data_IF_607322963699
#
_entry.id   IF_607322963699
#
_cell.length_a   1.000
_cell.length_b   1.000
_cell.length_c   1.000
_cell.angle_alpha   90.00
_cell.angle_beta   90.00
_cell.angle_gamma   90.00
#
_symmetry.space_group_name_H-M   'P 1'
#
loop_
_entity.id
_entity.type
_entity.pdbx_description
1 polymer ?
#
# COMPACT_ATOMS: atom_id res chain seq x y z
N UNK A 1 -9.80 -3.10 -17.37
CA UNK A 1 -9.96 -4.08 -16.08
C UNK A 1 -8.56 -4.48 -15.34
N UNK A 2 -8.97 -4.45 -14.24
CA UNK A 2 -7.70 -4.51 -13.30
C UNK A 2 -7.69 -5.89 -13.24
N UNK A 3 -6.25 -6.61 -13.31
CA UNK A 3 -5.99 -8.25 -12.90
C UNK A 3 -5.41 -8.17 -11.54
N UNK A 4 -5.78 -8.35 -10.77
CA UNK A 4 -4.71 -8.57 -9.88
C UNK A 4 -4.15 -9.92 -9.61
N UNK A 5 -3.23 -9.92 -9.90
CA UNK A 5 -1.74 -10.97 -9.64
C UNK A 5 -1.91 -11.15 -8.01
N UNK A 6 -2.02 -12.12 -7.48
CA UNK A 6 -1.98 -12.80 -6.50
C UNK A 6 -0.41 -14.24 -6.60
N UNK A 7 -0.07 -13.14 -5.45
CA UNK A 7 1.26 -14.58 -5.95
C UNK A 7 1.39 -15.08 -4.21
N UNK A 8 1.28 -15.96 -4.36
CA UNK A 8 1.49 -17.16 -3.17
C UNK A 8 2.64 -17.74 -3.44
N UNK A 9 3.43 -18.12 -1.88
CA UNK A 9 4.76 -18.85 -2.24
C UNK A 9 4.14 -20.29 -2.18
N UNK A 10 4.53 -20.83 -3.45
CA UNK A 10 4.83 -22.34 -3.28
C UNK A 10 5.78 -22.93 -2.18
N UNK A 11 5.29 -23.48 -1.35
CA UNK A 11 6.20 -24.47 -0.99
C UNK A 11 6.18 -25.72 -1.60
N UNK A 12 7.76 -26.22 -1.99
CA UNK A 12 7.81 -27.50 -3.36
C UNK A 12 6.64 -28.58 -2.72
N UNK A 13 5.98 -28.43 -3.72
CA UNK A 13 5.33 -29.84 -4.23
C UNK A 13 4.43 -29.38 -5.20
N UNK A 14 4.99 -30.59 -6.31
CA UNK A 14 4.29 -31.05 -7.70
C UNK A 14 4.46 -29.93 -8.80
N UNK A 15 5.11 -30.34 -9.41
CA UNK A 15 5.04 -29.73 -10.87
C UNK A 15 3.76 -29.55 -11.78
N UNK A 16 2.23 -30.44 -11.24
CA UNK A 16 1.21 -30.32 -12.24
C UNK A 16 0.42 -29.31 -12.65
N UNK A 17 0.47 -28.89 -13.42
CA UNK A 17 0.02 -27.83 -14.20
C UNK A 17 -0.63 -26.41 -13.66
N UNK A 18 0.15 -25.83 -14.34
CA UNK A 18 0.02 -24.19 -14.78
C UNK A 18 -0.57 -24.18 -15.49
N UNK A 19 -2.41 -24.29 -16.15
CA UNK A 19 -3.11 -23.75 -16.78
C UNK A 19 -3.45 -22.55 -16.93
N UNK A 20 -2.65 -21.56 -18.17
CA UNK A 20 -3.14 -20.37 -18.50
C UNK A 20 -4.35 -20.37 -18.95
N UNK A 21 -5.10 -19.11 -18.43
CA UNK A 21 -6.19 -19.28 -18.32
C UNK A 21 -6.80 -17.96 -19.03
N UNK A 22 -6.31 -17.06 -20.07
CA UNK A 22 -6.30 -16.25 -20.84
C UNK A 22 -4.86 -15.64 -20.30
N UNK A 23 -4.28 -14.57 -19.92
CA UNK A 23 -3.17 -13.50 -19.61
C UNK A 23 -3.23 -13.88 -18.06
N UNK A 24 -3.78 -14.55 -17.42
CA UNK A 24 -3.66 -14.82 -16.12
C UNK A 24 -3.12 -16.04 -15.94
N UNK A 25 -2.06 -15.91 -15.06
CA UNK A 25 -1.02 -17.14 -14.54
C UNK A 25 -1.86 -17.77 -13.25
N UNK A 26 -2.60 -18.68 -13.07
CA UNK A 26 -3.01 -19.38 -11.88
C UNK A 26 -1.80 -20.54 -11.59
N UNK A 27 -1.47 -19.64 -9.89
CA UNK A 27 -0.71 -20.34 -9.19
C UNK A 27 -1.51 -21.02 -8.27
N UNK A 28 -1.00 -22.86 -8.14
CA UNK A 28 -1.49 -23.39 -7.14
C UNK A 28 -1.41 -22.65 -5.68
N UNK A 29 -2.94 -22.72 -5.00
CA UNK A 29 -2.97 -22.26 -3.52
C UNK A 29 -2.89 -23.33 -3.04
N UNK A 30 -1.68 -23.59 -1.94
CA UNK A 30 -1.57 -24.68 -1.32
C UNK A 30 -2.86 -25.08 -0.01
N UNK A 31 -3.15 -26.60 0.01
CA UNK A 31 -5.02 -26.62 0.72
C UNK A 31 -4.91 -25.90 2.07
N UNK A 32 -3.72 -25.18 2.61
CA UNK A 32 -3.58 -24.58 3.42
C UNK A 32 -3.85 -23.16 3.68
N UNK A 33 -5.09 -22.37 3.65
CA UNK A 33 -4.77 -20.84 3.81
C UNK A 33 -4.16 -20.61 4.87
N UNK A 34 -3.14 -19.84 4.82
CA UNK A 34 -2.63 -19.16 5.66
C UNK A 34 -3.43 -18.38 6.68
N UNK A 35 -2.87 -18.03 8.62
CA UNK A 35 -3.68 -17.50 8.98
C UNK A 35 -3.54 -15.89 8.18
N UNK A 36 -4.35 -15.04 8.41
CA UNK A 36 -4.33 -13.57 7.73
C UNK A 36 -4.59 -13.29 8.83
N UNK A 37 -3.54 -12.34 9.28
CA UNK A 37 -3.39 -10.91 10.45
C UNK A 37 -3.94 -9.58 9.95
N UNK A 38 -5.25 -9.51 10.40
CA UNK A 38 -5.59 -7.94 9.73
C UNK A 38 -5.45 -6.66 10.70
N UNK A 39 -4.61 -5.59 10.53
CA UNK A 39 -4.19 -4.51 11.26
C UNK A 39 -4.88 -3.68 10.85
N UNK A 40 -5.41 -2.41 11.43
CA UNK A 40 -5.45 -0.65 11.08
C UNK A 40 -4.39 0.18 11.56
N UNK A 41 -3.77 0.53 10.45
CA UNK A 41 -2.94 1.62 11.26
C UNK A 41 -2.11 2.61 10.35
N UNK A 42 -1.34 2.96 10.18
CA UNK A 42 -0.40 4.03 9.21
C UNK A 42 0.32 3.27 8.71
N UNK A 43 0.90 2.65 7.39
CA UNK A 43 1.90 2.60 6.49
C UNK A 43 3.50 3.33 7.36
N UNK A 44 2.69 4.33 7.72
CA UNK A 44 4.27 4.82 7.97
C UNK A 44 4.61 4.68 9.29
N UNK A 45 4.13 3.79 10.26
CA UNK A 45 4.81 2.91 11.24
C UNK A 45 4.14 1.66 11.34
N UNK A 46 4.56 0.52 11.34
CA UNK A 46 4.33 -0.63 11.24
C UNK A 46 5.24 -1.45 12.44
N UNK A 47 5.45 -1.02 13.92
CA UNK A 47 5.93 -1.48 15.14
C UNK A 47 5.17 -2.75 15.26
N UNK A 48 4.05 -3.43 15.45
CA UNK A 48 3.62 -4.74 15.16
C UNK A 48 4.29 -5.59 14.00
N UNK A 49 5.23 -5.19 13.45
CA UNK A 49 5.65 -6.00 12.30
C UNK A 49 7.33 -6.00 12.80
N UNK A 50 8.14 -7.26 12.89
CA UNK A 50 9.50 -7.30 13.73
C UNK A 50 10.14 -6.61 11.67
N UNK A 51 11.58 -6.10 12.77
CA UNK A 51 12.50 -5.81 11.15
C UNK A 51 12.86 -6.91 11.02
N UNK A 52 13.05 -7.00 9.43
CA UNK A 52 13.84 -8.13 8.66
C UNK A 52 12.76 -9.36 8.77
N UNK A 53 11.78 -9.72 8.59
CA UNK A 53 10.69 -10.67 9.15
C UNK A 53 9.66 -11.19 7.84
N UNK A 54 9.54 -10.27 6.76
CA UNK A 54 8.94 -10.18 5.79
C UNK A 54 9.90 -10.50 4.31
N UNK A 55 9.26 -11.60 3.38
CA UNK A 55 9.96 -11.86 2.33
C UNK A 55 9.66 -10.92 1.35
N UNK A 56 8.30 -10.39 1.26
CA UNK A 56 7.52 -9.79 -0.11
C UNK A 56 6.41 -8.61 0.61
N UNK A 57 6.69 -7.46 0.32
CA UNK A 57 5.69 -6.17 0.48
C UNK A 57 5.13 -5.86 -1.08
N UNK A 58 3.64 -6.19 -0.78
CA UNK A 58 2.99 -5.74 -1.95
C UNK A 58 1.65 -4.45 -1.75
N UNK A 59 2.19 -3.19 -2.47
CA UNK A 59 1.11 -2.43 -2.28
C UNK A 59 0.60 -1.41 -3.02
N UNK A 60 -0.27 -0.86 -3.21
CA UNK A 60 -0.99 0.15 -4.37
C UNK A 60 -0.94 1.75 -3.66
N UNK A 61 -0.08 2.39 -3.77
CA UNK A 61 0.18 3.73 -2.94
C UNK A 61 -0.85 4.50 -3.90
N UNK A 62 -0.98 5.84 -2.74
CA UNK A 62 -2.10 6.94 -3.85
C UNK A 62 -1.25 7.54 -5.03
N UNK A 63 -1.84 8.08 -5.59
CA UNK A 63 -1.57 8.33 -6.98
C UNK A 63 -1.55 9.85 -6.91
N UNK A 64 -0.93 10.07 -6.17
CA UNK A 64 -0.50 11.89 -6.45
C UNK A 64 -1.58 12.65 -5.57
N UNK A 65 -2.26 13.12 -6.31
CA UNK A 65 -3.55 14.34 -6.18
C UNK A 65 -5.01 13.92 -6.91
N UNK A 66 -4.88 12.88 -7.18
CA UNK A 66 -6.35 12.36 -8.07
C UNK A 66 -7.34 12.00 -7.32
N UNK A 67 -7.24 11.52 -6.10
CA UNK A 67 -8.07 10.40 -5.11
C UNK A 67 -7.96 11.08 -3.68
N UNK A 68 -8.79 12.40 -3.07
CA UNK A 68 -8.72 12.26 -1.52
C UNK A 68 -9.77 11.40 -1.37
N UNK A 69 -8.81 10.60 -0.50
CA UNK A 69 -9.33 8.98 -0.27
C UNK A 69 -10.17 9.32 1.14
N UNK A 70 -9.28 10.08 2.10
CA UNK A 70 -10.55 10.38 3.42
C UNK A 70 -11.34 11.56 3.59
N UNK A 71 -11.59 12.05 2.50
CA UNK A 71 -12.54 12.95 2.40
C UNK A 71 -14.01 12.12 1.63
N UNK A 72 -13.54 10.62 0.71
CA UNK A 72 -14.58 10.17 0.33
C UNK A 72 -14.89 9.35 1.56
N UNK A 73 -14.04 8.68 2.25
CA UNK A 73 -14.04 7.99 3.47
C UNK A 73 -15.19 8.38 4.46
N UNK A 74 -14.92 9.87 4.88
CA UNK A 74 -15.76 10.53 5.42
C UNK A 74 -17.12 10.53 5.47
N UNK A 75 -17.80 10.28 4.52
CA UNK A 75 -19.34 9.51 4.53
C UNK A 75 -19.51 8.61 4.76
N UNK A 76 -18.75 7.47 4.67
CA UNK A 76 -19.13 6.23 5.24
C UNK A 76 -18.58 6.19 6.83
N UNK A 77 -17.79 7.00 7.44
CA UNK A 77 -17.03 7.06 8.79
C UNK A 77 -18.23 7.62 9.46
N UNK A 78 -18.85 8.43 8.82
CA UNK A 78 -19.82 9.44 9.77
C UNK A 78 -20.88 8.62 10.11
N UNK A 79 -21.19 7.53 9.45
CA UNK A 79 -22.62 6.60 9.90
C UNK A 79 -22.33 5.32 10.62
N UNK A 80 -20.97 5.02 10.01
CA UNK A 80 -20.32 3.64 10.97
C UNK A 80 -19.97 4.16 12.11
N UNK A 81 -19.55 5.38 12.48
CA UNK A 81 -18.95 6.21 13.64
C UNK A 81 -20.31 5.85 14.71
N UNK A 82 -21.46 6.56 14.19
CA UNK A 82 -22.60 6.52 15.13
C UNK A 82 -23.15 5.20 15.84
N UNK A 83 -22.41 4.12 15.01
CA UNK A 83 -22.66 2.76 15.77
C UNK A 83 -21.82 1.89 16.06
N UNK A 84 -20.65 2.11 15.98
CA UNK A 84 -19.28 1.61 16.76
C UNK A 84 -18.33 2.11 17.43
N UNK A 85 -18.55 3.69 17.48
CA UNK A 85 -17.74 4.50 18.81
C UNK A 85 -17.56 4.10 20.04
N UNK A 86 -18.58 3.72 20.38
CA UNK A 86 -18.85 3.14 21.56
C UNK A 86 -18.21 1.47 21.80
N UNK A 87 -17.88 0.55 21.07
CA UNK A 87 -17.43 -0.26 20.83
C UNK A 87 -15.82 -0.40 19.86
N UNK A 88 -15.59 0.15 19.70
CA UNK A 88 -14.41 0.63 19.25
C UNK A 88 -13.85 1.89 18.72
N UNK A 89 -13.73 3.03 19.85
CA UNK A 89 -13.59 4.28 20.56
C UNK A 89 -12.01 4.60 19.47
N UNK A 90 -10.99 3.56 19.67
CA UNK A 90 -9.69 3.85 19.56
C UNK A 90 -9.88 4.38 17.67
N UNK A 91 -10.88 3.41 16.83
CA UNK A 91 -11.23 4.10 15.51
C UNK A 91 -11.66 4.93 14.90
N UNK A 92 -13.38 4.78 16.16
CA UNK A 92 -14.11 5.62 15.82
C UNK A 92 -14.31 7.06 17.04
N UNK A 93 -13.55 7.26 17.55
CA UNK A 93 -13.14 8.37 18.78
C UNK A 93 -13.32 9.81 18.21
N UNK A 94 -12.50 9.69 16.53
CA UNK A 94 -12.60 11.43 16.02
C UNK A 94 -13.78 11.49 15.44
N UNK A 95 -14.38 12.64 15.34
CA UNK A 95 -15.27 13.40 14.43
C UNK A 95 -15.25 12.92 12.98
N UNK A 96 -14.16 12.93 12.33
CA UNK A 96 -13.57 12.54 10.77
C UNK A 96 -12.42 11.65 10.82
N UNK A 97 -11.81 11.35 9.48
CA UNK A 97 -10.91 10.21 9.20
C UNK A 97 -9.66 11.02 9.41
N UNK A 98 -8.24 10.57 10.14
CA UNK A 98 -7.29 11.31 9.95
C UNK A 98 -6.45 11.80 8.61
N UNK A 99 -7.44 13.00 8.30
CA UNK A 99 -6.43 12.97 6.78
C UNK A 99 -5.16 13.75 6.76
N UNK A 100 -4.27 14.04 7.94
CA UNK A 100 -3.19 14.29 8.30
C UNK A 100 -2.40 12.85 8.02
N UNK A 101 -2.63 11.55 8.10
CA UNK A 101 -1.61 10.77 7.92
C UNK A 101 -2.15 10.26 5.82
N UNK A 102 -2.93 10.63 5.39
CA UNK A 102 -3.24 10.64 3.96
C UNK A 102 -1.57 11.04 2.83
N UNK A 103 -1.50 9.84 2.55
CA UNK A 103 -0.37 10.77 1.64
C UNK A 103 -0.71 11.09 0.33
N UNK A 104 -1.45 12.45 0.25
CA UNK A 104 -1.83 12.74 -0.76
C UNK A 104 -1.73 14.11 -1.38
N UNK A 105 -1.32 14.53 -2.55
CA UNK A 105 -0.77 15.90 -2.40
C UNK A 105 -2.07 16.47 -2.99
N UNK A 106 -2.48 17.72 -1.79
CA UNK A 106 -3.90 18.34 -1.58
C UNK A 106 -3.58 19.99 -1.54
N UNK A 107 -3.57 20.74 -2.26
CA UNK A 107 -3.32 22.19 -1.90
C UNK A 107 -4.67 23.11 -1.20
N UNK A 108 -5.94 22.71 -1.09
CA UNK A 108 -6.36 23.07 -0.01
C UNK A 108 -5.88 22.70 1.70
N UNK A 109 -5.04 21.55 1.57
CA UNK A 109 -4.84 20.86 2.85
C UNK A 109 -3.45 21.57 3.10
N UNK A 110 -2.59 21.79 1.80
CA UNK A 110 -0.99 21.85 2.22
C UNK A 110 -0.90 22.97 1.32
N UNK A 111 -0.96 24.33 1.10
CA UNK A 111 -0.82 25.19 0.24
C UNK A 111 0.33 25.42 -0.44
N UNK A 112 1.36 25.58 1.08
CA UNK A 112 2.81 25.86 0.49
C UNK A 112 3.57 25.08 -0.75
N UNK A 113 3.45 23.50 -0.04
CA UNK A 113 3.82 22.52 -0.73
C UNK A 113 3.42 20.86 -0.37
N UNK A 114 2.07 20.83 -1.46
CA UNK A 114 1.91 19.63 -1.42
C UNK A 114 2.45 18.18 -1.87
N UNK A 115 3.04 18.64 -2.61
CA UNK A 115 4.01 17.63 -3.33
C UNK A 115 5.04 17.14 -2.27
N UNK A 116 5.62 18.30 -1.94
CA UNK A 116 6.47 17.90 -0.73
C UNK A 116 5.98 17.09 0.40
N UNK A 117 4.73 17.37 0.66
CA UNK A 117 4.35 16.66 1.67
C UNK A 117 3.76 14.97 1.46
N UNK A 118 3.08 14.75 0.02
CA UNK A 118 3.20 13.36 -0.35
C UNK A 118 4.30 12.67 0.03
N UNK A 119 5.11 13.35 -1.03
CA UNK A 119 7.05 12.38 -1.07
C UNK A 119 7.24 12.43 0.65
N UNK A 120 6.83 13.17 1.15
CA UNK A 120 7.84 12.87 2.79
C UNK A 120 6.86 11.76 2.98
N UNK A 121 5.65 11.57 3.48
CA UNK A 121 4.95 10.83 3.77
C UNK A 121 4.78 9.01 3.17
N UNK A 122 5.21 9.21 1.81
CA UNK A 122 5.68 7.84 0.94
C UNK A 122 6.72 7.37 1.20
N UNK A 123 8.29 8.39 2.03
CA UNK A 123 9.86 8.64 1.84
C UNK A 123 9.16 7.43 3.17
N UNK A 124 8.48 7.82 4.38
CA UNK A 124 8.15 7.26 5.44
C UNK A 124 7.81 5.95 5.61
N UNK A 125 6.83 6.02 4.72
CA UNK A 125 6.01 4.31 4.80
C UNK A 125 7.08 3.24 3.76
N UNK A 126 8.08 4.10 2.75
CA UNK A 126 8.57 2.70 2.27
C UNK A 126 10.03 3.01 3.34
N UNK A 127 10.53 3.48 4.08
CA UNK A 127 11.52 3.10 5.07
C UNK A 127 11.14 2.08 6.32
N UNK A 128 9.62 1.97 6.36
CA UNK A 128 8.86 0.76 7.71
C UNK A 128 9.15 -0.39 6.58
N UNK A 129 8.64 0.04 5.27
CA UNK A 129 8.02 -1.49 4.30
C UNK A 129 9.95 -2.07 4.00
N UNK A 130 10.98 -1.37 4.27
CA UNK A 130 12.33 -1.56 3.98
C UNK A 130 12.51 -2.25 4.96
N UNK A 131 12.69 -1.86 6.14
CA UNK A 131 13.09 -2.18 7.77
C UNK A 131 12.15 -3.64 8.06
N UNK A 132 10.90 -3.76 7.51
CA UNK A 132 10.47 -5.10 7.65
C UNK A 132 10.86 -6.15 6.65
N UNK A 133 11.16 -5.69 5.26
CA UNK A 133 11.53 -7.03 4.02
C UNK A 133 13.04 -7.23 4.98
N UNK A 134 13.17 -8.36 4.58
CA UNK A 134 14.98 -9.20 5.06
C UNK A 134 15.48 -8.76 3.70
N UNK A 135 16.84 -9.12 4.13
CA UNK A 135 17.33 -9.18 2.90
C UNK A 135 17.53 -9.50 1.73
N UNK A 136 17.74 -9.09 0.85
CA UNK A 136 17.06 -9.79 -0.52
C UNK A 136 15.38 -9.93 -0.47
N UNK A 137 14.48 -9.27 0.73
CA UNK A 137 13.16 -8.98 0.18
C UNK A 137 12.91 -8.50 -0.77
N UNK A 138 11.13 -8.58 -1.36
CA UNK A 138 11.07 -7.20 -2.95
C UNK A 138 10.10 -6.27 -2.57
N UNK A 139 9.96 -5.72 -2.56
CA UNK A 139 8.49 -4.36 -2.44
C UNK A 139 8.36 -4.68 -3.94
N UNK A 140 6.70 -4.83 -3.90
CA UNK A 140 6.40 -4.81 -5.17
C UNK A 140 5.01 -3.42 -5.32
N UNK A 141 4.93 -2.47 -6.54
CA UNK A 141 3.46 -1.59 -6.26
C UNK A 141 3.35 -1.93 -7.50
N UNK A 142 2.03 -1.06 -7.58
CA UNK A 142 1.13 -0.16 -8.76
C UNK A 142 1.95 1.04 -8.86
N UNK A 143 1.48 2.02 -9.87
CA UNK A 143 1.15 3.25 -9.88
C UNK A 143 1.19 3.56 -11.61
N UNK A 144 0.38 4.57 -11.56
CA UNK A 144 -0.48 5.41 -12.93
C UNK A 144 -0.69 6.69 -12.45
N UNK A 145 -0.46 7.62 -13.58
CA UNK A 145 -0.08 9.35 -13.54
C UNK A 145 -0.15 9.39 -14.86
N UNK A 146 -0.90 10.55 -15.28
CA UNK A 146 -0.66 10.89 -16.77
C UNK A 146 0.39 12.24 -16.68
N UNK A 147 0.70 12.52 -15.62
CA UNK A 147 2.05 13.62 -15.72
C UNK A 147 3.33 13.16 -15.20
N UNK A 148 4.11 13.78 -14.96
CA UNK A 148 5.88 13.24 -14.63
C UNK A 148 6.12 13.30 -13.62
N UNK A 149 5.76 14.64 -12.77
CA UNK A 149 5.73 15.10 -11.95
C UNK A 149 5.34 13.78 -10.21
N UNK A 150 4.44 13.25 -10.50
CA UNK A 150 4.31 12.74 -9.47
C UNK A 150 4.55 11.28 -9.45
N UNK A 151 5.36 11.08 -10.59
CA UNK A 151 6.34 10.00 -11.18
C UNK A 151 7.95 10.23 -10.54
N UNK A 152 8.12 11.32 -10.47
CA UNK A 152 9.57 11.77 -10.26
C UNK A 152 9.27 11.41 -8.32
N UNK A 153 8.09 12.31 -7.48
CA UNK A 153 8.21 11.85 -6.67
C UNK A 153 8.33 10.65 -5.91
N UNK A 154 7.52 9.42 -6.75
CA UNK A 154 7.01 8.16 -5.77
C UNK A 154 8.65 7.47 -6.45
N UNK A 155 8.97 7.78 -7.26
CA UNK A 155 10.72 7.43 -7.72
C UNK A 155 11.54 7.91 -6.40
N UNK A 156 11.84 9.20 -6.39
CA UNK A 156 12.80 9.78 -5.17
C UNK A 156 12.23 9.27 -3.70
N UNK A 157 11.21 8.92 -3.55
CA UNK A 157 10.69 8.64 -2.35
C UNK A 157 11.25 7.05 -2.05
N UNK A 158 11.46 6.35 -3.69
CA UNK A 158 11.21 5.17 -2.63
C UNK A 158 13.50 4.75 -2.77
N UNK A 159 13.45 5.59 -3.78
CA UNK A 159 15.05 5.55 -3.10
C UNK A 159 15.97 6.54 -2.03
N UNK A 160 15.21 7.07 -1.57
CA UNK A 160 15.26 8.21 -0.34
C UNK A 160 15.32 6.71 0.64
N UNK A 161 14.64 5.94 0.71
CA UNK A 161 13.97 5.16 1.56
C UNK A 161 15.10 3.52 1.29
N UNK A 162 16.07 3.89 0.75
CA UNK A 162 16.91 3.17 0.49
C UNK A 162 16.89 1.85 -0.86
N UNK A 163 15.46 2.02 -1.28
CA UNK A 163 15.16 0.83 -2.85
C UNK A 163 15.74 1.44 -3.78
N UNK A 164 16.19 0.46 -4.53
CA UNK A 164 16.43 0.78 -5.99
C UNK A 164 15.49 0.03 -7.28
N UNK A 165 15.14 0.66 -8.44
CA UNK A 165 14.22 0.07 -9.26
C UNK A 165 14.78 -1.09 -9.80
N UNK A 166 14.57 -1.98 -9.84
CA UNK A 166 14.83 -3.30 -10.63
C UNK A 166 14.33 -3.85 -11.62
N UNK A 167 12.74 -3.64 -11.83
CA UNK A 167 12.09 -3.74 -13.06
C UNK A 167 10.82 -3.12 -12.84
N UNK A 168 10.09 -2.66 -14.36
CA UNK A 168 9.25 -1.99 -14.40
C UNK A 168 8.45 -2.80 -15.66
N UNK A 169 6.93 -3.33 -15.40
CA UNK A 169 5.92 -3.90 -16.38
C UNK A 169 4.61 -2.88 -16.40
N UNK A 170 4.51 -2.42 -17.63
CA UNK A 170 3.74 -1.82 -17.90
C UNK A 170 2.33 -2.57 -18.62
N UNK A 171 1.13 -2.56 -17.76
CA UNK A 171 0.22 -2.91 -17.05
C UNK A 171 -0.57 -1.91 -18.38
N UNK A 172 -1.88 -3.09 -19.62
CA UNK A 172 -2.28 -2.50 -20.44
C UNK A 172 -3.86 -3.06 -20.54
#
# INVERSE_FOLDING_TARGET
>A
PWELVRVERADAADESETKRVGNTLKIPVGDRPGKANLSCGSATNLEQIGSESIDLVVTDPPFGGLVHYSELSDFFYVWMRLILKDRYPEYFGAEYTPKTLEAVSNRARQPDHPDAYYQRLLTASWKEAHRILKPGGMLAFTFHHSEDAPWVSVLESLFDAGFYLEATYPIR
#
